data_IF_024471975051
#
_entry.id   IF_024471975051
#
_cell.length_a   1.000
_cell.length_b   1.000
_cell.length_c   1.000
_cell.angle_alpha   90.00
_cell.angle_beta   90.00
_cell.angle_gamma   90.00
#
_symmetry.space_group_name_H-M   'P 1'
#
loop_
_entity.id
_entity.type
_entity.pdbx_description
1 polymer ?
#
# COMPACT_ATOMS: atom_id res chain seq x y z
N UNK A 1 4.07 7.69 18.48
CA UNK A 1 4.76 8.55 17.60
C UNK A 1 4.01 9.28 16.45
N UNK A 2 4.15 10.39 15.81
CA UNK A 2 3.38 10.55 14.22
C UNK A 2 4.68 11.12 13.84
N UNK A 3 4.65 10.83 12.28
CA UNK A 3 5.98 10.75 11.62
C UNK A 3 5.71 11.34 10.51
N UNK A 4 4.91 11.96 9.73
CA UNK A 4 5.02 12.72 8.82
C UNK A 4 6.60 12.64 7.94
N UNK A 5 6.28 11.50 6.54
CA UNK A 5 7.97 11.06 5.97
C UNK A 5 8.43 11.97 5.08
N UNK A 6 7.97 12.98 4.84
CA UNK A 6 7.92 13.88 3.44
C UNK A 6 7.54 13.86 2.49
N UNK A 7 7.75 14.54 1.40
CA UNK A 7 7.19 14.47 0.05
C UNK A 7 8.25 13.48 -0.82
N UNK A 8 7.77 12.20 -1.88
CA UNK A 8 8.58 11.75 -2.80
C UNK A 8 7.66 11.78 -3.82
N UNK A 9 8.49 12.32 -4.96
CA UNK A 9 7.95 12.23 -6.57
C UNK A 9 8.41 11.08 -6.92
N UNK A 10 7.23 10.55 -7.89
CA UNK A 10 7.07 9.50 -8.39
C UNK A 10 6.50 9.72 -9.97
N UNK A 11 7.31 9.42 -11.09
CA UNK A 11 6.80 9.10 -12.46
C UNK A 11 5.69 8.03 -12.84
N UNK A 12 4.59 7.96 -12.17
CA UNK A 12 3.50 6.86 -12.49
C UNK A 12 2.17 7.40 -12.46
N UNK A 13 1.02 7.41 -12.66
CA UNK A 13 0.08 7.59 -12.57
C UNK A 13 -0.40 7.48 -10.79
N UNK A 14 -1.38 8.36 -10.55
CA UNK A 14 -0.77 8.52 -8.72
C UNK A 14 -2.00 7.56 -8.14
N UNK A 15 -3.09 6.90 -8.99
CA UNK A 15 -3.52 5.67 -8.91
C UNK A 15 -3.21 4.73 -8.73
N UNK A 16 -1.66 4.53 -9.71
CA UNK A 16 -0.74 3.36 -9.19
C UNK A 16 0.08 3.64 -8.26
N UNK A 17 0.48 4.13 -7.71
CA UNK A 17 1.38 4.61 -6.06
C UNK A 17 0.41 4.28 -5.26
N UNK A 18 -1.13 4.37 -5.31
CA UNK A 18 -2.15 3.76 -4.47
C UNK A 18 -2.22 2.45 -4.27
N UNK A 19 -2.31 1.70 -5.24
CA UNK A 19 -2.61 0.48 -6.03
C UNK A 19 -1.09 -0.43 -5.44
N UNK A 20 -0.08 0.36 -5.62
CA UNK A 20 0.93 -0.60 -4.98
C UNK A 20 0.69 -0.57 -3.42
N UNK A 21 0.78 0.54 -2.65
CA UNK A 21 1.16 0.30 -1.69
C UNK A 21 -0.87 -0.49 -0.81
N UNK A 22 -1.78 -1.11 -1.53
CA UNK A 22 -2.48 -1.62 -1.17
C UNK A 22 -2.04 -3.02 -1.76
N UNK A 23 -0.93 -3.76 -2.36
CA UNK A 23 0.01 -4.83 -2.85
C UNK A 23 0.33 -5.45 -1.74
N UNK A 24 0.36 -6.39 -1.33
CA UNK A 24 0.80 -7.19 -0.41
C UNK A 24 2.01 -7.98 -1.01
N UNK A 25 1.19 -8.71 -2.38
CA UNK A 25 2.32 -10.04 -3.00
C UNK A 25 3.81 -9.54 -3.37
N UNK A 26 4.05 -8.38 -3.36
CA UNK A 26 5.74 -7.48 -3.79
C UNK A 26 5.95 -7.75 -2.38
N UNK A 27 6.09 -8.25 -1.42
CA UNK A 27 6.93 -7.98 0.08
C UNK A 27 8.09 -8.49 -0.09
N UNK A 28 7.73 -10.22 -0.32
CA UNK A 28 9.19 -11.05 -0.18
C UNK A 28 10.10 -10.52 -1.28
N UNK A 29 9.64 -9.93 -2.36
CA UNK A 29 10.31 -10.04 -3.39
C UNK A 29 10.83 -8.08 -3.85
N UNK A 30 10.01 -7.54 -3.43
CA UNK A 30 10.67 -5.91 -3.51
C UNK A 30 11.44 -5.45 -1.89
N UNK A 31 10.53 -5.93 -0.96
CA UNK A 31 11.14 -5.59 0.60
C UNK A 31 11.41 -6.37 1.36
N UNK A 32 12.56 -7.60 0.63
CA UNK A 32 13.16 -8.96 1.23
C UNK A 32 13.92 -8.71 2.16
N UNK A 33 13.44 -9.00 3.51
CA UNK A 33 14.10 -9.28 4.70
C UNK A 33 13.95 -8.28 5.68
N UNK A 34 12.91 -7.02 4.95
CA UNK A 34 11.70 -6.54 6.32
C UNK A 34 10.55 -6.65 6.11
N UNK A 35 9.73 -6.23 4.88
CA UNK A 35 8.49 -6.93 5.00
C UNK A 35 7.92 -8.24 4.54
N UNK A 36 8.73 -9.21 4.43
CA UNK A 36 9.01 -10.54 3.58
C UNK A 36 9.73 -11.46 3.21
N UNK A 37 9.62 -11.99 3.06
CA UNK A 37 10.96 -13.30 2.66
C UNK A 37 10.92 -14.55 2.19
N UNK A 38 11.18 -15.33 1.44
CA UNK A 38 11.47 -16.99 0.98
C UNK A 38 11.43 -17.35 2.43
N UNK A 39 10.99 -18.69 2.57
CA UNK A 39 9.77 -18.84 1.58
C UNK A 39 8.50 -18.45 1.65
N UNK A 40 8.45 -17.54 2.65
CA UNK A 40 7.02 -17.13 3.11
C UNK A 40 6.36 -15.91 2.23
N UNK A 41 6.29 -16.57 0.61
CA UNK A 41 5.87 -15.99 -0.41
C UNK A 41 4.03 -15.46 -1.14
N UNK A 42 3.47 -16.72 -0.08
CA UNK A 42 2.03 -17.37 -0.37
C UNK A 42 1.19 -16.16 0.18
N UNK A 43 0.27 -15.44 -0.10
CA UNK A 43 -0.94 -14.58 0.06
C UNK A 43 -1.84 -15.56 0.61
N UNK A 44 -2.15 -15.38 1.79
CA UNK A 44 -3.48 -16.53 2.15
C UNK A 44 -4.79 -15.62 1.86
N UNK A 45 -5.78 -16.19 1.73
CA UNK A 45 -7.05 -15.80 1.40
C UNK A 45 -7.72 -14.88 2.77
N UNK A 46 -8.13 -13.77 1.68
CA UNK A 46 -8.51 -12.73 2.59
C UNK A 46 -9.64 -11.83 1.80
N UNK A 47 -10.35 -10.85 2.63
CA UNK A 47 -11.87 -10.55 2.25
C UNK A 47 -11.48 -8.78 2.03
N UNK A 48 -11.98 -8.63 0.92
CA UNK A 48 -11.98 -6.84 0.12
C UNK A 48 -13.81 -6.84 -0.15
N UNK A 49 -13.98 -5.53 0.48
CA UNK A 49 -15.30 -4.66 0.34
C UNK A 49 -15.21 -3.40 0.28
N UNK A 50 -16.52 -2.99 -0.95
CA UNK A 50 -16.81 -1.37 -0.69
C UNK A 50 -18.07 -1.25 0.09
N UNK A 51 -17.42 -0.16 1.15
CA UNK A 51 -18.87 -0.17 2.23
C UNK A 51 -19.42 0.57 1.62
N UNK A 52 -20.67 0.51 1.41
CA UNK A 52 -21.52 1.35 0.60
C UNK A 52 -22.06 2.55 1.35
N UNK A 53 -21.94 2.35 2.72
CA UNK A 53 -22.78 3.64 3.90
C UNK A 53 -21.64 5.02 3.83
N UNK A 54 -20.29 4.33 3.87
CA UNK A 54 -19.55 5.75 3.31
C UNK A 54 -18.63 5.33 2.52
N UNK A 55 -18.64 4.85 1.05
CA UNK A 55 -18.17 4.72 -0.14
C UNK A 55 -16.96 4.14 0.15
N UNK A 56 -16.19 3.36 0.70
CA UNK A 56 -15.09 3.05 0.79
C UNK A 56 -14.23 1.88 0.46
N UNK A 57 -13.50 1.22 -0.01
CA UNK A 57 -13.05 0.20 -0.08
C UNK A 57 -12.21 -0.38 1.29
N UNK A 58 -12.19 -1.38 1.52
CA UNK A 58 -11.95 -2.15 2.84
C UNK A 58 -11.69 -3.37 2.35
N UNK A 59 -9.88 -3.66 2.78
CA UNK A 59 -9.55 -5.30 2.74
C UNK A 59 -8.93 -5.43 4.47
N UNK A 60 -9.89 -6.89 5.08
CA UNK A 60 -9.72 -7.17 5.86
C UNK A 60 -9.24 -8.71 6.11
N UNK A 61 -9.12 -9.40 7.17
CA UNK A 61 -8.21 -10.62 7.59
C UNK A 61 -7.04 -10.67 6.81
N UNK A 62 -6.25 -10.10 6.82
CA UNK A 62 -4.44 -9.98 5.82
C UNK A 62 -3.82 -10.29 7.11
N UNK A 63 -3.41 -11.89 6.67
CA UNK A 63 -2.16 -12.15 7.78
C UNK A 63 -0.75 -12.17 6.90
N UNK A 64 0.45 -11.38 6.98
CA UNK A 64 1.79 -11.90 6.87
C UNK A 64 2.97 -12.36 7.39
N UNK A 65 3.59 -13.39 6.82
CA UNK A 65 5.11 -13.57 8.20
C UNK A 65 6.01 -11.99 7.70
N UNK A 66 6.20 -11.27 8.35
CA UNK A 66 7.53 -10.20 8.45
C UNK A 66 8.46 -10.21 9.02
N UNK A 67 9.94 -10.41 8.84
CA UNK A 67 10.84 -10.61 9.17
C UNK A 67 11.37 -9.11 10.45
N UNK A 68 10.93 -8.17 9.86
CA UNK A 68 10.89 -6.77 10.56
C UNK A 68 9.83 -5.49 10.43
N UNK A 69 8.98 -6.01 11.03
CA UNK A 69 7.30 -5.83 11.09
C UNK A 69 7.30 -4.29 11.52
N UNK A 70 8.41 -3.77 12.48
CA UNK A 70 8.61 -2.58 12.88
C UNK A 70 10.36 -2.31 13.12
N UNK A 71 10.46 -1.04 13.09
CA UNK A 71 11.72 -0.38 13.18
C UNK A 71 12.60 -1.40 14.21
N UNK A 72 11.94 -1.23 15.27
CA UNK A 72 12.05 -1.75 16.68
C UNK A 72 12.30 -3.58 16.76
N UNK A 73 11.57 -4.08 15.65
CA UNK A 73 11.43 -5.20 15.81
C UNK A 73 12.95 -6.05 15.71
N UNK A 74 13.02 -6.77 16.39
CA UNK A 74 14.37 -7.71 16.72
C UNK A 74 13.72 -9.10 16.46
N UNK A 75 12.56 -9.91 15.92
CA UNK A 75 12.15 -11.29 15.44
C UNK A 75 10.66 -11.23 14.35
N UNK A 76 11.01 -12.08 13.57
CA UNK A 76 9.99 -12.12 12.39
C UNK A 76 8.49 -12.25 13.49
N UNK A 77 7.42 -11.95 12.87
CA UNK A 77 6.42 -12.07 13.37
C UNK A 77 5.40 -12.28 11.89
N UNK A 78 4.33 -13.37 12.51
CA UNK A 78 2.92 -12.96 12.55
C UNK A 78 1.91 -11.79 11.90
N UNK A 79 2.17 -11.09 11.47
CA UNK A 79 1.67 -9.39 11.18
C UNK A 79 -0.13 -9.72 10.55
N UNK A 80 -1.37 -8.68 11.26
CA UNK A 80 -2.52 -8.69 10.75
C UNK A 80 -2.73 -7.44 10.19
N UNK A 81 -2.92 -7.12 9.10
CA UNK A 81 -3.36 -6.26 8.12
C UNK A 81 -4.65 -5.73 8.02
N UNK A 82 -5.04 -4.36 8.00
CA UNK A 82 -6.25 -4.11 7.48
C UNK A 82 -6.20 -2.62 6.22
N UNK A 83 -6.41 -2.78 5.23
CA UNK A 83 -6.63 -1.89 4.51
C UNK A 83 -8.03 -1.31 4.26
N UNK A 84 -7.91 0.75 4.29
CA UNK A 84 -8.70 1.33 4.03
C UNK A 84 -8.75 2.34 3.12
N UNK A 85 -9.46 2.50 1.72
CA UNK A 85 -9.38 3.67 0.50
C UNK A 85 -10.47 4.52 0.95
N UNK A 86 -10.34 5.45 1.89
CA UNK A 86 -11.09 6.48 2.17
C UNK A 86 -11.39 7.58 0.59
N UNK A 87 -10.57 7.92 -0.23
CA UNK A 87 -10.47 8.44 -1.54
C UNK A 87 -9.39 7.92 -2.63
N UNK A 88 -9.52 8.47 -4.00
CA UNK A 88 -9.30 7.60 -4.98
C UNK A 88 -7.38 7.85 -4.74
N UNK A 89 -7.34 8.78 -4.10
CA UNK A 89 -5.72 9.43 -3.82
C UNK A 89 -5.01 9.15 -2.51
N UNK A 90 -5.73 8.43 -1.69
CA UNK A 90 -5.43 8.27 -0.61
C UNK A 90 -5.58 6.63 0.19
N UNK A 91 -4.89 6.04 0.65
CA UNK A 91 -4.93 4.76 1.60
C UNK A 91 -4.39 4.63 3.36
N UNK A 92 -4.93 4.03 3.91
CA UNK A 92 -4.33 3.92 5.06
C UNK A 92 -4.64 2.50 5.75
N UNK A 93 -3.41 1.91 5.82
CA UNK A 93 -3.22 0.45 6.33
C UNK A 93 -3.39 0.53 8.07
N UNK A 94 -3.86 -0.19 8.66
CA UNK A 94 -3.90 -0.46 9.83
C UNK A 94 -2.96 -1.68 9.90
N UNK A 95 -2.15 -2.06 11.25
CA UNK A 95 -1.19 -2.82 11.08
C UNK A 95 -1.04 -3.29 12.42
N UNK A 96 -0.90 -4.67 13.00
CA UNK A 96 -0.19 -5.33 14.30
C UNK A 96 1.06 -4.41 15.24
N UNK A 97 0.45 -4.28 15.93
CA UNK A 97 1.48 -3.33 16.72
C UNK A 97 2.32 -3.90 17.99
N UNK A 98 3.42 -4.83 17.74
CA UNK A 98 3.92 -5.48 18.46
C UNK A 98 4.63 -5.08 19.80
N UNK A 99 4.60 -3.74 19.89
CA UNK A 99 4.73 -3.27 21.60
C UNK A 99 3.21 -3.21 22.43
N UNK A 100 2.24 -2.98 21.52
CA UNK A 100 0.89 -2.84 21.99
C UNK A 100 -0.31 -3.96 21.25
N UNK A 101 -0.23 -5.22 21.44
CA UNK A 101 -1.34 -5.81 20.85
C UNK A 101 -2.59 -5.77 20.47
N UNK A 102 -3.36 -4.80 21.62
CA UNK A 102 -4.45 -3.97 21.53
C UNK A 102 -4.75 -3.11 20.67
N UNK A 103 -3.45 -2.68 20.01
CA UNK A 103 -3.76 -1.31 19.17
C UNK A 103 -3.40 -1.79 18.22
N UNK A 104 -3.56 -0.76 17.30
CA UNK A 104 -3.28 -0.59 15.57
C UNK A 104 -2.13 0.33 15.23
N UNK A 105 -0.67 -0.05 15.24
CA UNK A 105 0.08 0.50 14.47
C UNK A 105 -0.72 1.35 13.10
N UNK A 106 -0.48 2.63 12.70
CA UNK A 106 -1.50 3.27 11.35
C UNK A 106 -0.22 4.14 10.48
N UNK A 107 -0.16 3.45 9.18
CA UNK A 107 0.23 3.96 7.63
C UNK A 107 -0.46 4.80 7.02
N UNK A 108 -0.41 5.95 6.33
CA UNK A 108 -1.56 6.38 4.97
C UNK A 108 -0.40 6.71 4.05
N UNK A 109 -0.74 6.88 3.25
CA UNK A 109 -0.45 7.56 2.12
C UNK A 109 -1.31 8.03 1.08
N UNK A 110 -0.82 9.80 1.19
CA UNK A 110 -1.50 10.22 0.63
C UNK A 110 -1.00 10.82 -0.76
N UNK A 111 -1.86 10.67 -1.71
CA UNK A 111 -0.98 10.90 -3.23
C UNK A 111 -1.27 12.34 -4.02
N UNK A 112 -0.25 12.58 -3.85
CA UNK A 112 -0.85 14.02 -4.86
C UNK A 112 -0.49 14.40 -5.80
N UNK A 113 -1.63 14.44 -7.38
CA UNK A 113 -1.36 14.44 -8.64
C UNK A 113 -0.97 15.93 -8.89
N UNK A 114 0.51 15.22 -9.63
CA UNK A 114 0.93 16.14 -10.49
C UNK A 114 0.24 16.34 -11.99
N UNK A 115 0.85 15.22 -12.43
CA UNK A 115 0.06 14.94 -13.90
C UNK A 115 -0.62 14.01 -13.50
N UNK A 116 -1.46 13.32 -14.63
CA UNK A 116 -2.08 11.72 -14.78
C UNK A 116 -0.58 10.96 -15.11
N UNK A 117 0.42 11.19 -15.09
CA UNK A 117 1.65 10.05 -14.48
C UNK A 117 2.78 10.75 -14.17
N UNK A 118 2.55 11.48 -13.19
CA UNK A 118 3.64 11.81 -12.42
C UNK A 118 2.69 12.32 -10.79
N UNK A 119 3.56 11.65 -9.87
CA UNK A 119 2.44 12.46 -8.56
C UNK A 119 3.77 12.20 -7.39
N UNK A 120 3.65 12.86 -6.42
CA UNK A 120 3.95 13.08 -5.10
C UNK A 120 2.93 12.14 -4.07
N UNK A 121 3.82 11.50 -3.82
CA UNK A 121 3.56 10.25 -2.35
C UNK A 121 3.88 11.16 -0.89
N UNK A 122 3.21 11.18 -0.19
CA UNK A 122 3.43 11.39 1.62
C UNK A 122 2.76 10.31 2.10
N UNK A 123 3.81 9.35 2.42
CA UNK A 123 3.74 8.65 3.44
C UNK A 123 3.49 9.30 5.03
N UNK A 124 3.13 8.58 5.75
CA UNK A 124 2.76 9.00 7.19
C UNK A 124 2.27 7.71 8.17
N UNK A 125 2.72 7.91 9.12
CA UNK A 125 2.97 7.10 10.11
C UNK A 125 2.33 7.75 11.35
N UNK A 126 1.48 6.88 12.28
CA UNK A 126 0.67 6.77 13.51
C UNK A 126 1.63 5.74 14.67
N UNK A 127 2.48 5.60 15.07
CA UNK A 127 3.23 4.09 15.94
C UNK A 127 3.07 4.31 17.38
N UNK A 128 3.23 3.24 17.99
CA UNK A 128 3.05 3.01 19.18
C UNK A 128 4.67 2.23 19.72
N UNK A 129 5.71 2.97 18.81
CA UNK A 129 7.08 2.99 19.13
C UNK A 129 7.52 4.27 20.01
N UNK A 130 8.16 3.47 21.25
CA UNK A 130 8.65 4.11 22.60
C UNK A 130 10.07 4.21 22.14
N UNK A 131 10.72 3.56 21.40
CA UNK A 131 12.65 3.32 21.78
C UNK A 131 12.76 3.59 20.18
N UNK A 132 12.46 4.06 19.32
CA UNK A 132 13.04 4.14 17.74
C UNK A 132 13.27 5.63 18.04
N UNK A 133 14.22 6.23 17.56
CA UNK A 133 14.99 7.49 17.25
C UNK A 133 13.61 8.23 16.04
N UNK A 134 13.14 9.71 16.06
CA UNK A 134 12.29 10.04 14.76
C UNK A 134 13.09 9.87 13.42
N UNK A 135 14.42 10.06 13.42
CA UNK A 135 15.02 10.18 12.47
C UNK A 135 15.35 8.62 11.60
N UNK A 136 15.55 7.58 13.13
CA UNK A 136 15.44 6.21 12.24
C UNK A 136 13.93 5.50 11.78
N UNK A 137 13.02 6.01 12.14
CA UNK A 137 11.52 5.70 11.80
C UNK A 137 11.52 6.67 10.64
N UNK A 138 11.65 7.62 10.38
CA UNK A 138 11.58 8.46 9.13
C UNK A 138 12.63 7.86 8.26
N UNK A 139 13.80 7.58 7.84
CA UNK A 139 14.62 6.87 7.12
C UNK A 139 13.73 5.35 6.58
N UNK A 140 13.62 4.45 7.88
CA UNK A 140 12.83 2.95 7.49
C UNK A 140 11.98 2.96 6.79
N UNK A 141 10.69 4.01 6.51
CA UNK A 141 9.66 4.57 5.91
C UNK A 141 10.60 4.64 3.98
N UNK A 142 10.80 5.91 4.33
CA UNK A 142 11.71 6.30 2.83
C UNK A 142 12.42 5.35 2.36
N UNK A 143 13.36 4.45 3.34
CA UNK A 143 13.49 3.50 2.57
C UNK A 143 12.63 2.08 1.44
N UNK A 144 11.88 1.59 2.75
CA UNK A 144 10.85 1.10 1.66
C UNK A 144 9.71 1.86 0.58
N UNK A 145 9.50 2.93 0.43
CA UNK A 145 8.91 3.62 -0.28
C UNK A 145 9.63 3.89 -1.58
N UNK A 146 11.41 3.90 -1.78
CA UNK A 146 12.12 3.61 -2.28
C UNK A 146 12.47 3.08 -3.07
N UNK A 147 12.33 1.60 -2.53
CA UNK A 147 12.30 0.02 -3.38
C UNK A 147 10.92 0.21 -4.08
N UNK A 148 9.57 0.93 -3.33
CA UNK A 148 8.29 1.00 -4.30
C UNK A 148 8.62 1.90 -5.39
N UNK A 149 9.06 2.53 -5.20
CA UNK A 149 9.78 4.03 -6.36
C UNK A 149 10.25 3.27 -7.65
N UNK A 150 11.12 2.13 -7.49
CA UNK A 150 11.98 1.91 -8.58
C UNK A 150 10.67 0.81 -9.28
N UNK A 151 9.51 0.17 -8.97
CA UNK A 151 8.73 -0.73 -9.34
C UNK A 151 7.62 0.40 -10.17
N UNK A 152 7.38 1.59 -9.62
CA UNK A 152 6.12 2.13 -9.77
C UNK A 152 6.95 2.52 -11.04
N UNK A 153 7.79 3.30 -11.31
CA UNK A 153 8.57 4.41 -12.23
C UNK A 153 8.50 3.39 -13.56
N UNK A 154 8.64 2.00 -13.52
CA UNK A 154 9.12 1.09 -14.88
C UNK A 154 7.79 0.26 -14.94
N UNK A 155 6.68 0.13 -14.31
CA UNK A 155 5.30 -0.55 -14.65
C UNK A 155 4.77 0.23 -15.63
N UNK A 156 4.24 -0.70 -16.78
CA UNK A 156 3.35 -1.01 -17.78
C UNK A 156 1.97 -1.06 -17.51
N UNK A 157 1.00 -0.39 -18.19
CA UNK A 157 1.45 0.31 -18.43
C UNK A 157 1.30 1.57 -18.03
N UNK A 158 1.88 2.91 -17.67
CA UNK A 158 2.07 4.00 -16.46
C UNK A 158 0.81 4.37 -16.03
N UNK A 159 -0.26 4.55 -17.11
CA UNK A 159 -1.93 4.88 -16.34
C UNK A 159 -2.18 3.74 -15.76
N UNK A 160 -3.23 3.69 -14.44
CA UNK A 160 -3.89 2.09 -14.12
C UNK A 160 -4.79 2.11 -14.94
N UNK A 161 -4.99 0.70 -15.67
CA UNK A 161 -6.29 0.33 -16.30
C UNK A 161 -7.37 -0.14 -15.43
N UNK A 162 -8.48 0.25 -15.91
CA UNK A 162 -9.63 0.03 -15.05
C UNK A 162 -10.75 -0.69 -16.10
N UNK A 163 -10.32 -1.19 -17.53
CA UNK A 163 -10.73 -2.55 -17.71
C UNK A 163 -10.17 -3.78 -17.45
N UNK A 164 -10.53 -4.59 -16.80
CA UNK A 164 -10.26 -6.13 -16.34
C UNK A 164 -9.66 -6.80 -17.39
N UNK A 165 -9.09 -6.63 -18.60
CA UNK A 165 -9.09 -7.09 -19.85
C UNK A 165 -7.55 -6.76 -20.34
N UNK A 166 -7.35 -5.72 -19.57
CA UNK A 166 -5.95 -5.11 -19.33
C UNK A 166 -4.52 -5.86 -18.88
N UNK A 167 -5.02 -6.41 -17.69
CA UNK A 167 -4.14 -7.08 -16.98
C UNK A 167 -4.51 -8.33 -16.35
N UNK A 168 -3.78 -9.24 -16.24
CA UNK A 168 -4.31 -10.50 -15.85
C UNK A 168 -4.08 -10.53 -14.20
N UNK A 169 -5.41 -10.10 -13.23
CA UNK A 169 -4.94 -10.26 -11.78
C UNK A 169 -5.03 -11.30 -11.62
N UNK A 170 -4.54 -11.46 -10.49
CA UNK A 170 -4.39 -13.35 -9.72
C UNK A 170 -5.09 -13.11 -8.71
N UNK A 171 -5.17 -14.19 -7.26
CA UNK A 171 -5.80 -14.55 -6.13
C UNK A 171 -5.40 -13.35 -5.21
N UNK A 172 -4.01 -12.77 -5.43
CA UNK A 172 -3.68 -12.10 -4.32
C UNK A 172 -3.88 -10.29 -4.76
N UNK A 173 -4.41 -10.05 -6.10
CA UNK A 173 -4.96 -8.60 -6.09
C UNK A 173 -5.94 -8.40 -5.87
N UNK A 174 -6.90 -9.04 -5.19
CA UNK A 174 -8.36 -9.05 -4.69
C UNK A 174 -8.49 -7.51 -4.67
N UNK A 175 -7.99 -6.92 -3.86
CA UNK A 175 -7.84 -5.33 -3.22
C UNK A 175 -7.59 -4.32 -4.44
N UNK A 176 -6.51 -4.46 -5.72
CA UNK A 176 -6.16 -3.84 -6.53
C UNK A 176 -7.76 -4.32 -7.25
N UNK A 177 -8.30 -5.00 -7.40
CA UNK A 177 -9.64 -4.97 -8.24
C UNK A 177 -10.36 -4.69 -7.83
N UNK A 178 -10.87 -4.73 -6.31
CA UNK A 178 -11.91 -4.10 -5.99
C UNK A 178 -11.73 -2.80 -5.60
N UNK A 179 -11.11 -2.14 -5.56
CA UNK A 179 -10.15 -0.94 -5.95
C UNK A 179 -10.13 -0.22 -7.40
N UNK A 180 -9.90 -0.55 -8.37
CA UNK A 180 -10.10 -0.61 -9.97
C UNK A 180 -12.09 -0.49 -10.10
N UNK A 181 -12.66 -1.48 -9.92
CA UNK A 181 -13.73 -1.29 -9.67
C UNK A 181 -14.67 -0.03 -9.33
N UNK A 182 -14.03 0.09 -8.27
CA UNK A 182 -14.66 1.41 -7.04
C UNK A 182 -14.38 2.19 -7.63
N UNK A 183 -13.05 3.02 -8.16
CA UNK A 183 -12.25 3.86 -9.35
C UNK A 183 -13.63 4.08 -10.74
N UNK A 184 -14.05 3.07 -11.28
CA UNK A 184 -14.63 3.15 -12.44
C UNK A 184 -16.32 3.41 -12.20
N UNK A 185 -16.66 3.25 -10.81
CA UNK A 185 -18.05 3.46 -10.28
C UNK A 185 -17.97 4.94 -10.01
N UNK A 186 -17.11 5.74 -9.67
CA UNK A 186 -16.88 6.56 -9.16
C UNK A 186 -16.67 8.01 -10.60
N UNK A 187 -16.52 7.04 -11.74
CA UNK A 187 -16.30 7.28 -13.10
C UNK A 187 -14.81 8.28 -13.11
N UNK A 188 -13.55 8.26 -12.39
CA UNK A 188 -12.01 8.11 -12.06
C UNK A 188 -11.70 7.64 -14.04
N UNK A 189 -11.16 9.45 -14.10
CA UNK A 189 -10.91 9.27 -15.13
C UNK A 189 -9.28 9.91 -15.64
N UNK A 190 -8.42 10.63 -14.84
CA UNK A 190 -7.79 10.77 -14.18
C UNK A 190 -6.65 10.05 -13.66
N UNK A 191 -5.04 9.66 -14.29
CA UNK A 191 -4.49 8.88 -13.79
C UNK A 191 -4.76 7.42 -13.94
N UNK A 192 -5.80 7.44 -15.14
CA UNK A 192 -6.78 6.37 -15.05
C UNK A 192 -6.30 5.43 -16.86
N UNK A 193 -6.67 4.71 -17.53
CA UNK A 193 -6.99 4.09 -18.43
C UNK A 193 -8.14 2.97 -18.42
N UNK A 194 -9.06 3.77 -19.85
CA UNK A 194 -10.55 3.48 -19.63
C UNK A 194 -10.63 2.70 -20.60
N UNK A 195 -9.99 2.47 -21.76
CA UNK A 195 -9.83 1.32 -23.06
C UNK A 195 -9.01 1.14 -22.96
N UNK A 196 -8.46 -0.60 -23.87
CA UNK A 196 -7.69 -0.28 -24.48
C UNK A 196 -6.83 0.82 -25.72
N UNK A 197 -5.53 0.97 -25.71
CA UNK A 197 -4.47 1.46 -26.65
C UNK A 197 -4.95 1.33 -28.20
#
# INVERSE_FOLDING_TARGET
VFVPCGGVQVRCSPLRAVENFLDIAHFPFVHTGILGEEPHTEVAPYKVEIREDVDEVWATQIGFHQPQAAKSATEAIETQYEYRVPAPTTAVLYKTCPPKPASWDVIAIFVQPVTDQTCIAWPWMALYDEVSEYADLLQFQQEIFLQDRSILENQKPTLLPLDPRMEIPTRCDLTSVVYRRWLKRKGATYGAQTTAA
#
